data_IF_010144854646
#
_entry.id   IF_010144854646
#
_cell.length_a   1.000
_cell.length_b   1.000
_cell.length_c   1.000
_cell.angle_alpha   90.00
_cell.angle_beta   90.00
_cell.angle_gamma   90.00
#
_symmetry.space_group_name_H-M   'P 1'
#
loop_
_entity.id
_entity.type
_entity.pdbx_description
1 polymer ?
#
# COMPACT_ATOMS: atom_id res chain seq x y z
N UNK A 1 -0.17 -79.64 -31.91
CA UNK A 1 1.42 -78.86 -31.86
C UNK A 1 1.17 -77.73 -32.33
N UNK A 2 0.24 -77.50 -32.76
CA UNK A 2 0.41 -76.24 -33.90
C UNK A 2 -0.12 -75.08 -32.93
N UNK A 3 -1.23 -75.33 -32.29
CA UNK A 3 -2.00 -74.89 -31.74
C UNK A 3 -1.01 -73.53 -29.84
N UNK A 4 -0.20 -75.21 -29.60
CA UNK A 4 0.24 -74.39 -28.74
C UNK A 4 1.70 -73.54 -28.92
N UNK A 5 2.21 -73.72 -30.28
CA UNK A 5 2.97 -72.57 -30.70
C UNK A 5 2.41 -71.06 -30.77
N UNK A 6 1.26 -71.30 -31.35
CA UNK A 6 0.90 -70.08 -31.52
C UNK A 6 -0.19 -69.05 -30.59
N UNK A 7 -0.25 -69.95 -29.51
CA UNK A 7 -0.59 -69.65 -28.21
C UNK A 7 0.44 -68.93 -27.55
N UNK A 8 1.53 -69.80 -27.98
CA UNK A 8 3.08 -69.23 -27.08
C UNK A 8 3.47 -67.43 -27.88
N UNK A 9 3.41 -67.87 -28.78
CA UNK A 9 3.85 -66.71 -29.83
C UNK A 9 2.81 -65.15 -29.53
N UNK A 10 1.43 -65.83 -29.41
CA UNK A 10 0.80 -64.58 -28.95
C UNK A 10 0.44 -63.86 -27.30
N UNK A 11 0.82 -64.90 -26.64
CA UNK A 11 1.32 -64.67 -25.25
C UNK A 11 2.89 -63.75 -25.37
N UNK A 12 3.80 -63.84 -26.08
CA UNK A 12 4.76 -62.99 -26.01
C UNK A 12 4.56 -61.83 -26.81
N UNK A 13 4.00 -61.63 -27.82
CA UNK A 13 3.25 -60.94 -28.59
C UNK A 13 3.00 -59.62 -27.60
N UNK A 14 1.65 -59.85 -27.28
CA UNK A 14 0.66 -59.17 -26.03
C UNK A 14 1.56 -58.11 -25.21
N UNK A 15 2.50 -59.52 -24.49
CA UNK A 15 3.73 -59.12 -23.45
C UNK A 15 4.43 -57.83 -24.08
N UNK A 16 5.04 -57.68 -25.25
CA UNK A 16 6.39 -56.96 -26.00
C UNK A 16 5.16 -55.72 -25.84
N UNK A 17 3.98 -55.94 -26.47
CA UNK A 17 3.16 -54.69 -27.28
C UNK A 17 2.41 -53.76 -25.62
N UNK A 18 2.78 -54.71 -24.98
CA UNK A 18 2.04 -53.83 -22.99
C UNK A 18 2.78 -53.24 -23.00
N UNK A 19 4.41 -53.99 -23.12
CA UNK A 19 5.54 -53.62 -22.57
C UNK A 19 6.12 -52.39 -22.83
N UNK A 20 5.62 -52.24 -24.15
CA UNK A 20 5.94 -51.04 -25.23
C UNK A 20 5.15 -49.53 -25.08
N UNK A 21 3.84 -50.22 -24.63
CA UNK A 21 2.67 -48.96 -24.16
C UNK A 21 3.02 -48.02 -22.67
N UNK A 22 3.82 -49.23 -21.75
CA UNK A 22 4.02 -48.73 -20.56
C UNK A 22 5.13 -48.44 -20.21
N UNK A 23 6.09 -48.43 -20.94
CA UNK A 23 7.56 -47.62 -21.50
C UNK A 23 7.27 -46.37 -22.26
N UNK A 24 6.60 -46.54 -23.25
CA UNK A 24 5.76 -44.48 -23.53
C UNK A 24 4.96 -44.28 -22.63
N UNK A 25 4.29 -44.82 -21.79
CA UNK A 25 3.20 -43.77 -20.80
C UNK A 25 4.44 -43.37 -19.96
N UNK A 26 5.36 -44.30 -19.48
CA UNK A 26 5.97 -43.85 -18.54
C UNK A 26 7.11 -42.37 -18.78
N UNK A 27 7.33 -42.90 -19.70
CA UNK A 27 8.19 -41.69 -20.36
C UNK A 27 7.50 -40.27 -20.41
N UNK A 28 6.21 -40.19 -20.89
CA UNK A 28 5.21 -39.59 -21.25
C UNK A 28 5.15 -38.46 -19.28
N UNK A 29 4.96 -39.82 -18.78
CA UNK A 29 4.51 -39.09 -17.32
C UNK A 29 5.91 -38.51 -16.72
N UNK A 30 6.94 -39.01 -16.86
CA UNK A 30 8.69 -38.32 -16.58
C UNK A 30 8.96 -36.85 -16.98
N UNK A 31 8.07 -36.59 -18.40
CA UNK A 31 7.95 -35.21 -18.69
C UNK A 31 7.21 -34.52 -18.64
N UNK A 32 5.68 -34.74 -17.98
CA UNK A 32 4.73 -33.99 -17.42
C UNK A 32 5.51 -33.76 -16.06
N UNK A 33 6.30 -34.69 -15.30
CA UNK A 33 6.17 -34.58 -14.22
C UNK A 33 7.51 -33.44 -13.78
N UNK A 34 8.56 -33.33 -14.43
CA UNK A 34 9.86 -32.38 -14.87
C UNK A 34 8.91 -31.37 -15.82
N UNK A 35 8.22 -31.14 -16.83
CA UNK A 35 7.59 -29.63 -17.04
C UNK A 35 6.62 -28.88 -15.58
N UNK A 36 6.00 -29.75 -15.25
CA UNK A 36 5.11 -29.37 -14.01
C UNK A 36 5.90 -28.52 -12.53
N UNK A 37 7.00 -29.12 -12.41
CA UNK A 37 8.10 -28.84 -11.78
C UNK A 37 8.40 -27.71 -12.11
N UNK A 38 8.89 -27.64 -13.32
CA UNK A 38 10.01 -26.40 -14.01
C UNK A 38 8.83 -25.65 -13.94
N UNK A 39 7.72 -25.16 -14.54
CA UNK A 39 6.42 -24.28 -14.57
C UNK A 39 6.15 -23.97 -13.09
N UNK A 40 6.04 -24.86 -11.78
CA UNK A 40 5.55 -24.77 -10.64
C UNK A 40 6.84 -23.75 -9.95
N UNK A 41 7.76 -24.28 -10.15
CA UNK A 41 9.10 -23.15 -9.59
C UNK A 41 9.26 -21.77 -10.54
N UNK A 42 9.12 -21.61 -11.54
CA UNK A 42 8.27 -20.35 -12.26
C UNK A 42 7.76 -19.37 -11.61
N UNK A 43 6.26 -19.87 -11.69
CA UNK A 43 5.50 -19.13 -11.05
C UNK A 43 5.62 -18.50 -9.56
N UNK A 44 6.19 -19.69 -8.88
CA UNK A 44 6.46 -19.19 -7.35
C UNK A 44 6.96 -18.23 -7.33
N UNK A 45 8.46 -18.28 -8.20
CA UNK A 45 9.65 -17.05 -8.24
C UNK A 45 8.70 -15.80 -8.31
N UNK A 46 8.13 -16.35 -9.90
CA UNK A 46 7.48 -14.66 -10.34
C UNK A 46 6.39 -14.25 -9.04
N UNK A 47 5.43 -14.91 -8.59
CA UNK A 47 4.76 -14.50 -7.25
C UNK A 47 5.80 -13.62 -6.31
N UNK A 48 6.88 -14.47 -5.88
CA UNK A 48 7.11 -13.63 -4.81
C UNK A 48 8.21 -12.66 -5.21
N UNK A 49 8.72 -12.08 -6.44
CA UNK A 49 9.15 -11.05 -7.22
C UNK A 49 8.51 -9.85 -7.52
N UNK A 50 7.33 -10.47 -7.35
CA UNK A 50 6.12 -9.31 -7.92
C UNK A 50 5.99 -8.85 -6.48
N UNK A 51 5.50 -9.62 -5.80
CA UNK A 51 5.21 -9.21 -4.05
C UNK A 51 6.01 -8.18 -3.30
N UNK A 52 7.23 -9.29 -3.30
CA UNK A 52 8.35 -8.57 -3.11
C UNK A 52 8.60 -6.56 -3.49
N UNK A 53 8.16 -6.50 -4.84
CA UNK A 53 8.19 -5.03 -5.69
C UNK A 53 7.22 -4.37 -5.07
N UNK A 54 6.05 -4.91 -5.15
CA UNK A 54 4.78 -4.36 -4.75
C UNK A 54 4.90 -3.73 -3.45
N UNK A 55 5.60 -4.82 -2.13
CA UNK A 55 5.62 -4.24 -0.92
C UNK A 55 7.14 -2.75 -0.88
N UNK A 56 7.89 -3.05 -1.52
CA UNK A 56 8.76 -2.51 -2.06
C UNK A 56 8.62 -0.43 -2.24
N UNK A 57 7.52 -1.09 -3.44
CA UNK A 57 6.88 0.15 -3.94
C UNK A 57 5.98 0.69 -2.78
N UNK A 58 5.10 0.47 -1.96
CA UNK A 58 4.08 0.30 -0.89
C UNK A 58 4.48 0.81 0.13
N UNK A 59 6.14 0.48 0.78
CA UNK A 59 7.11 1.01 2.07
C UNK A 59 7.40 2.50 1.41
N UNK A 60 8.19 2.60 -0.23
CA UNK A 60 8.80 3.49 -0.77
C UNK A 60 7.67 4.93 -1.04
N UNK A 61 6.71 4.41 -1.23
CA UNK A 61 5.24 5.20 -1.23
C UNK A 61 4.73 6.43 0.22
N UNK A 62 5.00 5.34 0.75
CA UNK A 62 4.50 5.66 2.79
C UNK A 62 5.79 6.81 2.81
N UNK A 63 6.89 6.17 3.00
CA UNK A 63 7.69 6.81 3.36
C UNK A 63 8.30 8.09 2.42
N UNK A 64 7.74 8.27 1.12
CA UNK A 64 7.87 9.65 0.51
C UNK A 64 6.52 10.48 0.93
N UNK A 65 5.78 10.04 1.30
CA UNK A 65 4.24 10.43 1.82
C UNK A 65 4.89 11.09 2.99
N UNK A 66 5.45 10.42 4.39
CA UNK A 66 5.72 11.09 5.37
C UNK A 66 6.93 12.41 5.01
N UNK A 67 7.59 11.92 4.43
CA UNK A 67 8.66 13.24 4.46
C UNK A 67 8.14 14.47 3.71
N UNK A 68 6.84 14.24 2.94
CA UNK A 68 6.30 15.60 2.51
C UNK A 68 5.54 15.81 3.58
N UNK A 69 5.03 15.07 4.40
CA UNK A 69 4.03 15.93 5.56
C UNK A 69 5.04 16.51 6.50
N UNK A 70 6.45 15.83 6.96
CA UNK A 70 7.00 15.85 7.60
C UNK A 70 7.61 17.63 6.98
N UNK A 71 7.62 17.56 5.59
CA UNK A 71 8.30 18.85 4.98
C UNK A 71 7.03 20.46 5.03
N UNK A 72 5.65 20.04 4.89
CA UNK A 72 4.92 20.55 5.08
C UNK A 72 4.89 20.97 6.49
N UNK A 73 4.49 20.21 7.45
CA UNK A 73 4.34 20.67 8.82
C UNK A 73 5.89 21.75 8.86
N UNK A 74 6.81 21.82 8.74
CA UNK A 74 8.27 22.70 8.61
C UNK A 74 8.02 24.02 8.17
N UNK A 75 7.27 23.61 6.61
CA UNK A 75 6.97 25.23 6.69
C UNK A 75 5.75 25.65 6.84
N UNK A 76 5.36 25.05 7.50
CA UNK A 76 3.35 25.46 7.70
C UNK A 76 4.07 25.98 9.51
N UNK A 77 4.82 25.62 10.34
CA UNK A 77 5.36 26.10 11.23
C UNK A 77 6.34 27.07 11.28
N UNK A 78 6.86 27.51 10.04
CA UNK A 78 7.78 28.48 9.63
C UNK A 78 7.09 29.74 8.98
N UNK A 79 5.83 29.66 8.87
CA UNK A 79 5.08 30.58 8.20
C UNK A 79 4.92 31.69 8.87
N UNK A 80 5.13 33.17 8.34
CA UNK A 80 5.01 34.08 9.07
C UNK A 80 3.47 34.56 9.57
N UNK A 81 2.71 33.94 9.06
CA UNK A 81 1.29 33.82 9.30
C UNK A 81 0.94 33.29 10.53
N UNK A 82 1.74 32.18 10.60
CA UNK A 82 1.37 31.23 11.68
C UNK A 82 2.35 31.69 12.89
N UNK A 83 3.44 32.47 12.50
CA UNK A 83 4.55 33.09 13.70
C UNK A 83 3.80 34.58 14.07
N UNK A 84 3.36 34.94 13.35
CA UNK A 84 2.08 36.46 13.76
C UNK A 84 0.89 35.69 14.78
N UNK A 85 0.37 34.41 14.00
CA UNK A 85 -0.85 34.34 15.01
C UNK A 85 -0.38 33.88 16.41
N UNK A 86 0.74 33.46 16.94
CA UNK A 86 1.19 32.53 17.87
C UNK A 86 1.83 34.16 19.21
N UNK A 87 1.84 34.89 18.41
CA UNK A 87 2.41 36.28 19.23
C UNK A 87 1.27 37.13 20.14
N UNK A 88 -0.14 36.90 18.65
CA UNK A 88 -0.83 37.69 18.49
C UNK A 88 -1.63 37.95 19.64
N UNK A 89 -2.01 39.43 20.59
CA UNK A 89 -3.29 39.03 21.29
C UNK A 89 -4.61 39.60 21.08
N UNK A 90 -5.20 38.79 21.67
CA UNK A 90 -6.56 39.25 21.65
C UNK A 90 -7.35 40.62 21.33
N UNK A 91 -6.35 41.39 21.68
CA UNK A 91 -6.83 42.98 21.72
C UNK A 91 -6.21 43.50 20.37
N UNK A 92 -5.57 43.13 19.74
CA UNK A 92 -5.04 43.66 18.34
C UNK A 92 -6.07 44.07 17.04
N UNK A 93 -6.04 45.08 16.39
CA UNK A 93 -7.36 45.24 15.60
C UNK A 93 -7.32 44.98 14.27
N UNK A 94 -5.74 43.87 14.07
CA UNK A 94 -5.45 42.74 13.04
C UNK A 94 -6.15 41.56 13.50
N UNK A 95 -6.60 40.99 15.07
CA UNK A 95 -6.33 39.66 14.83
C UNK A 95 -7.14 38.59 13.98
N UNK A 96 -8.41 39.07 13.84
CA UNK A 96 -9.29 38.03 12.88
C UNK A 96 -8.92 38.19 11.52
N UNK A 97 -8.55 39.22 10.95
CA UNK A 97 -7.78 39.27 9.56
C UNK A 97 -6.80 38.33 9.46
N UNK A 98 -5.79 38.30 10.50
CA UNK A 98 -4.24 37.54 10.77
C UNK A 98 -4.72 35.70 10.73
N UNK A 99 -5.68 35.83 11.41
CA UNK A 99 -6.09 34.44 11.23
C UNK A 99 -6.72 33.78 10.22
N UNK A 100 -7.82 34.46 9.30
CA UNK A 100 -8.19 33.97 8.01
C UNK A 100 -7.28 34.12 7.48
N UNK A 101 -6.02 34.74 7.10
CA UNK A 101 -4.90 34.64 6.72
C UNK A 101 -4.20 33.29 6.35
N UNK A 102 -3.84 33.48 7.65
CA UNK A 102 -2.97 31.89 8.09
C UNK A 102 -4.02 30.78 8.31
N UNK A 103 -5.08 30.33 8.01
CA UNK A 103 -6.12 29.48 7.65
C UNK A 103 -5.96 29.42 6.21
N UNK A 104 -6.10 30.34 5.56
CA UNK A 104 -6.04 30.52 4.08
C UNK A 104 -4.92 29.74 3.46
N UNK A 105 -3.84 30.52 3.98
CA UNK A 105 -2.43 29.56 3.59
C UNK A 105 -2.36 27.96 3.92
N UNK A 106 -2.65 27.75 5.13
CA UNK A 106 -2.85 26.33 5.32
C UNK A 106 -3.37 25.62 4.47
N UNK A 107 -5.04 25.89 4.23
CA UNK A 107 -5.30 24.99 3.15
C UNK A 107 -4.57 25.03 1.92
N UNK A 108 -4.28 26.18 1.19
CA UNK A 108 -3.88 26.38 0.11
C UNK A 108 -2.49 25.02 0.16
N UNK A 109 -1.59 25.32 0.96
CA UNK A 109 -0.54 24.49 0.95
C UNK A 109 -1.04 23.04 0.91
N UNK A 110 -2.08 22.70 2.34
CA UNK A 110 -2.28 21.13 2.16
C UNK A 110 -3.63 20.72 0.94
N UNK A 111 -3.96 21.26 0.29
CA UNK A 111 -4.80 21.23 -1.30
C UNK A 111 -3.40 20.40 -2.01
N UNK A 112 -2.30 21.22 -2.19
CA UNK A 112 -0.98 21.43 -3.25
C UNK A 112 -0.35 19.88 -2.62
N UNK A 113 -0.06 19.89 -1.75
CA UNK A 113 1.33 19.10 -0.98
C UNK A 113 0.96 17.94 -0.16
N UNK A 114 -0.75 17.80 0.41
CA UNK A 114 -0.95 16.62 1.05
C UNK A 114 -0.96 15.33 0.28
N UNK A 115 -0.56 14.37 0.59
CA UNK A 115 -0.55 13.00 0.13
C UNK A 115 -2.20 12.46 0.19
N UNK A 116 -2.46 11.93 -0.48
CA UNK A 116 -3.72 11.49 -1.32
C UNK A 116 -4.82 10.61 -0.02
N UNK A 117 -3.64 9.89 0.77
CA UNK A 117 -4.23 9.04 2.19
C UNK A 117 -4.29 9.76 3.21
N UNK A 118 -4.28 11.22 3.39
CA UNK A 118 -3.95 12.33 4.66
C UNK A 118 -5.34 12.19 4.48
N UNK A 119 -6.33 12.52 5.08
CA UNK A 119 -8.00 13.19 5.28
C UNK A 119 -8.27 13.95 5.92
N UNK A 120 -7.21 14.17 6.84
CA UNK A 120 -7.59 15.43 8.29
C UNK A 120 -6.03 15.98 8.49
N UNK A 121 -5.96 17.12 8.97
CA UNK A 121 -5.10 18.15 9.37
C UNK A 121 -5.29 19.02 10.37
N UNK A 122 -4.59 19.39 11.01
CA UNK A 122 -5.22 20.24 11.57
C UNK A 122 -3.80 21.35 12.50
N UNK A 123 -3.60 22.21 12.75
CA UNK A 123 -2.65 23.16 13.46
C UNK A 123 -3.31 23.02 15.32
N UNK A 124 -2.17 23.16 15.82
CA UNK A 124 -2.23 23.43 17.31
C UNK A 124 -1.46 24.68 17.08
N UNK A 125 -2.25 25.71 17.81
CA UNK A 125 -1.96 27.09 18.34
C UNK A 125 -1.11 27.07 20.01
N UNK A 126 -0.23 26.58 20.29
CA UNK A 126 0.14 26.67 21.58
C UNK A 126 0.15 27.96 22.15
N UNK A 127 0.58 28.89 21.38
CA UNK A 127 -0.18 30.37 22.19
C UNK A 127 -1.15 31.25 22.57
N UNK A 128 -2.04 30.45 21.98
CA UNK A 128 -3.24 30.84 22.02
C UNK A 128 -4.52 29.56 22.36
N UNK A 129 -3.98 28.61 22.95
CA UNK A 129 -4.53 27.54 22.75
C UNK A 129 -5.83 26.93 21.93
N UNK A 130 -5.88 27.53 20.73
CA UNK A 130 -6.49 27.27 19.66
C UNK A 130 -6.56 25.88 18.72
N UNK A 131 -6.73 25.24 18.09
CA UNK A 131 -7.09 24.56 17.03
C UNK A 131 -7.70 25.23 15.48
N UNK A 132 -6.63 24.80 14.72
CA UNK A 132 -7.24 25.33 13.22
C UNK A 132 -7.52 24.23 12.63
N UNK A 133 -8.60 23.90 12.26
CA UNK A 133 -9.44 22.67 11.64
C UNK A 133 -10.35 22.89 10.89
N UNK A 134 -10.54 22.43 9.34
CA UNK A 134 -11.69 22.96 8.55
C UNK A 134 -12.34 24.30 8.37
N UNK A 135 -11.18 25.01 8.01
CA UNK A 135 -11.46 26.26 7.66
C UNK A 135 -12.00 27.24 9.16
N UNK A 136 -12.11 26.46 10.03
CA UNK A 136 -12.40 27.22 11.57
C UNK A 136 -11.13 27.08 12.28
N UNK A 137 -11.62 27.82 13.78
CA UNK A 137 -10.62 28.12 14.78
C UNK A 137 -11.77 27.33 16.14
N UNK A 138 -11.15 25.99 16.35
CA UNK A 138 -11.63 25.54 17.74
C UNK A 138 -11.04 25.83 18.86
N UNK A 139 -11.62 25.46 20.23
CA UNK A 139 -11.08 25.44 21.57
C UNK A 139 -10.72 24.29 21.72
N UNK A 140 -9.50 23.64 22.10
CA UNK A 140 -9.18 22.55 22.11
C UNK A 140 -9.90 21.04 22.44
N UNK A 141 -11.38 21.41 24.01
CA UNK A 141 -11.91 20.94 24.69
C UNK A 141 -13.01 20.53 23.19
N UNK A 142 -13.90 21.44 22.63
CA UNK A 142 -14.34 20.87 21.32
C UNK A 142 -14.22 20.55 20.33
N UNK A 143 -12.47 20.47 20.24
CA UNK A 143 -12.15 19.80 19.03
C UNK A 143 -11.57 18.66 19.57
N UNK A 144 -11.50 18.26 20.62
CA UNK A 144 -11.17 16.68 20.97
C UNK A 144 -12.63 15.74 21.37
N UNK A 145 -13.79 16.28 21.53
CA UNK A 145 -15.10 16.20 21.38
C UNK A 145 -15.33 15.58 19.79
N UNK A 146 -15.15 16.13 19.05
CA UNK A 146 -15.11 16.68 17.34
C UNK A 146 -14.11 14.84 16.76
N UNK A 147 -13.43 14.87 17.75
CA UNK A 147 -11.97 13.65 17.53
C UNK A 147 -12.67 12.53 17.93
N UNK A 148 -13.58 12.39 18.78
CA UNK A 148 -14.13 11.33 19.68
C UNK A 148 -15.06 10.51 18.63
N UNK A 149 -15.94 11.79 18.22
CA UNK A 149 -16.84 11.19 17.07
C UNK A 149 -16.93 10.52 15.90
N UNK A 150 -15.49 10.65 15.64
CA UNK A 150 -15.17 9.90 14.00
C UNK A 150 -14.36 8.35 14.45
N UNK A 151 -14.80 7.76 15.76
CA UNK A 151 -14.04 6.68 15.61
C UNK A 151 -14.66 5.73 16.13
N UNK A 152 -16.23 6.00 15.89
CA UNK A 152 -17.31 4.73 15.79
C UNK A 152 -17.73 4.89 14.35
#
# INVERSE_FOLDING_TARGET
>A
MFETITKHVRENFVVRFLLSHLIILLAALLICAVGFRSAFVIVRNDVLDSTMFAMTQAVSSVDNGLTELRTLGMQTARSESIYRLENLRHTDDNYYQNIIRAINEYYQRMLYYSPNWVNNTFIYLNGLDRVIYNRAVYAPDIFSSYLLDWGD
#
